data_IF_996941915723
#
_entry.id   IF_996941915723
#
_cell.length_a   1.000
_cell.length_b   1.000
_cell.length_c   1.000
_cell.angle_alpha   90.00
_cell.angle_beta   90.00
_cell.angle_gamma   90.00
#
_symmetry.space_group_name_H-M   'P 1'
#
loop_
_entity.id
_entity.type
_entity.pdbx_description
1 polymer ?
#
# COMPACT_ATOMS: atom_id res chain seq x y z
N UNK A 1 12.28 -12.42 -31.17
CA UNK A 1 11.39 -12.87 -30.89
C UNK A 1 10.64 -12.03 -31.94
N UNK A 2 9.26 -12.67 -31.87
CA UNK A 2 7.97 -11.92 -32.97
C UNK A 2 8.11 -10.62 -32.62
N UNK A 3 7.86 -9.77 -34.04
CA UNK A 3 7.66 -8.47 -34.03
C UNK A 3 6.30 -7.86 -33.15
N UNK A 4 6.38 -6.87 -32.43
CA UNK A 4 5.08 -6.27 -31.56
C UNK A 4 4.25 -5.73 -33.40
N UNK A 5 3.36 -5.52 -33.14
CA UNK A 5 2.55 -4.45 -34.25
C UNK A 5 2.24 -3.44 -33.39
N UNK A 6 1.58 -3.68 -31.70
CA UNK A 6 0.67 -2.40 -31.40
C UNK A 6 1.47 -2.38 -30.25
N UNK A 7 1.63 -1.29 -29.36
CA UNK A 7 2.05 -1.22 -27.65
C UNK A 7 0.83 -0.77 -26.75
N UNK A 8 0.13 -1.33 -26.06
CA UNK A 8 -0.97 -0.66 -25.28
C UNK A 8 -0.01 -0.53 -23.54
N UNK A 9 -0.05 0.70 -23.09
CA UNK A 9 1.09 1.05 -22.12
C UNK A 9 0.14 2.12 -21.01
N UNK A 10 0.29 2.54 -20.02
CA UNK A 10 0.01 3.29 -19.28
C UNK A 10 0.93 4.47 -19.14
N UNK A 11 -0.15 5.48 -18.85
CA UNK A 11 0.85 6.97 -18.98
C UNK A 11 0.48 8.18 -18.05
N UNK A 12 0.03 7.40 -16.91
CA UNK A 12 -0.42 8.15 -16.04
C UNK A 12 0.52 9.15 -15.42
N UNK A 13 1.90 9.18 -15.24
CA UNK A 13 2.80 9.73 -15.12
C UNK A 13 3.80 10.40 -16.49
N UNK A 14 3.12 10.90 -17.59
CA UNK A 14 3.87 11.10 -18.39
C UNK A 14 3.69 12.51 -18.61
N UNK A 15 2.68 13.49 -18.05
CA UNK A 15 2.47 14.42 -17.80
C UNK A 15 2.84 15.29 -16.66
N UNK A 16 2.97 14.34 -15.37
CA UNK A 16 3.54 14.77 -14.51
C UNK A 16 5.05 15.67 -14.08
N UNK A 17 5.28 16.79 -13.51
CA UNK A 17 6.89 16.78 -13.21
C UNK A 17 7.03 15.69 -12.47
N UNK A 18 8.51 14.85 -12.59
CA UNK A 18 9.12 13.79 -11.66
C UNK A 18 9.87 15.17 -9.72
N UNK A 19 9.39 15.97 -9.93
CA UNK A 19 9.83 17.07 -8.98
C UNK A 19 9.58 16.04 -7.68
N UNK A 20 10.38 15.16 -7.25
CA UNK A 20 9.99 14.80 -5.61
C UNK A 20 9.67 13.35 -5.33
N UNK A 21 9.36 12.63 -6.34
CA UNK A 21 8.94 10.93 -6.21
C UNK A 21 9.88 10.06 -5.39
N UNK A 22 9.74 9.93 -4.41
CA UNK A 22 10.41 8.89 -3.79
C UNK A 22 10.36 7.47 -4.58
N UNK A 23 11.83 6.85 -4.33
CA UNK A 23 11.66 5.07 -4.47
C UNK A 23 11.11 4.72 -3.58
N UNK A 24 10.87 3.01 -3.87
CA UNK A 24 10.20 2.26 -2.71
C UNK A 24 11.39 1.93 -1.46
N UNK A 25 12.66 2.20 -1.29
CA UNK A 25 13.53 2.13 -1.14
C UNK A 25 13.74 2.98 -0.31
N UNK A 26 13.44 4.34 -0.67
CA UNK A 26 13.84 5.80 -0.18
C UNK A 26 12.52 5.60 1.09
N UNK A 27 11.52 5.48 0.60
CA UNK A 27 10.11 4.66 1.82
C UNK A 27 10.32 4.10 2.78
N UNK A 28 10.68 3.16 1.82
CA UNK A 28 11.36 2.36 3.32
C UNK A 28 12.66 2.54 4.06
N UNK A 29 13.00 3.77 3.90
CA UNK A 29 13.75 4.15 5.30
C UNK A 29 13.20 5.15 6.04
N UNK A 30 11.95 5.90 5.47
CA UNK A 30 11.40 6.74 6.29
C UNK A 30 10.42 6.04 7.08
N UNK A 31 9.94 4.31 6.61
CA UNK A 31 9.11 3.93 7.20
C UNK A 31 9.50 3.39 8.76
N UNK A 32 10.91 2.97 8.28
CA UNK A 32 11.60 2.39 9.19
C UNK A 32 11.65 3.32 10.66
N UNK A 33 12.02 4.89 10.40
CA UNK A 33 12.24 6.06 11.34
C UNK A 33 10.87 6.21 11.78
N UNK A 34 9.94 6.36 10.96
CA UNK A 34 8.57 6.75 11.49
C UNK A 34 8.22 5.68 12.39
N UNK A 35 8.27 4.63 12.41
CA UNK A 35 7.85 2.94 12.99
C UNK A 35 8.52 2.92 14.26
N UNK A 36 9.75 3.38 14.07
CA UNK A 36 11.15 3.41 15.34
C UNK A 36 10.17 4.52 16.58
N UNK A 37 10.12 5.75 16.33
CA UNK A 37 9.82 6.53 16.90
C UNK A 37 8.64 6.79 17.44
N UNK A 38 7.12 6.17 16.88
CA UNK A 38 5.97 6.21 17.26
C UNK A 38 5.96 4.74 17.85
N UNK A 39 4.93 4.47 18.42
CA UNK A 39 4.43 3.60 19.53
C UNK A 39 3.53 2.61 18.84
N UNK A 40 2.27 3.68 18.44
CA UNK A 40 1.41 3.29 17.29
C UNK A 40 1.16 3.51 16.77
N UNK A 41 1.36 3.30 15.11
CA UNK A 41 1.07 3.98 13.77
C UNK A 41 -0.17 3.29 13.18
N UNK A 42 -0.88 3.93 12.74
CA UNK A 42 -2.27 3.48 11.88
C UNK A 42 -1.50 3.67 10.23
N UNK A 43 -1.41 2.55 9.43
CA UNK A 43 -1.27 2.84 7.83
C UNK A 43 -2.64 2.99 7.17
N UNK A 44 -3.01 4.40 6.60
CA UNK A 44 -4.23 3.64 5.31
C UNK A 44 -3.17 3.75 4.01
N UNK A 45 -3.41 2.51 3.53
CA UNK A 45 -3.02 2.28 2.30
C UNK A 45 -3.48 1.12 1.15
N UNK A 46 -3.51 0.60 -0.02
CA UNK A 46 -4.41 -0.22 -0.59
C UNK A 46 -4.08 -1.90 -0.20
N UNK A 47 -4.87 -2.34 0.22
CA UNK A 47 -4.76 -3.59 0.40
C UNK A 47 -4.14 -4.93 -0.64
N UNK A 48 -4.21 -4.10 -1.76
CA UNK A 48 -3.33 -5.02 -3.61
C UNK A 48 -2.39 -4.38 -3.83
N UNK A 49 -1.52 -3.14 -2.99
CA UNK A 49 0.16 -2.85 -2.91
C UNK A 49 0.76 -3.31 -1.84
N UNK A 50 0.68 -4.78 -2.43
CA UNK A 50 1.74 -5.91 -1.82
C UNK A 50 3.10 -5.33 -1.35
N UNK A 51 4.07 -4.71 -2.59
CA UNK A 51 5.38 -4.43 -2.52
C UNK A 51 5.27 -3.53 -1.16
N UNK A 52 4.31 -2.20 -0.82
CA UNK A 52 4.21 -1.32 0.08
C UNK A 52 3.76 -1.93 1.40
N UNK A 53 3.04 -2.66 0.99
CA UNK A 53 2.42 -4.03 2.71
C UNK A 53 3.68 -4.61 3.32
N UNK A 54 4.11 -5.08 2.46
CA UNK A 54 5.60 -5.87 2.45
C UNK A 54 6.36 -4.95 3.21
N UNK A 55 6.79 -3.73 2.58
CA UNK A 55 7.77 -2.84 3.33
C UNK A 55 7.78 -1.97 4.73
N UNK A 56 6.35 -2.01 4.70
CA UNK A 56 5.63 -1.54 5.97
C UNK A 56 5.95 -2.71 7.14
N UNK A 57 5.29 -4.41 6.40
CA UNK A 57 5.62 -5.01 7.66
C UNK A 57 6.75 -5.25 7.81
N UNK A 58 7.75 -5.35 7.06
CA UNK A 58 9.42 -5.48 7.67
C UNK A 58 9.82 -4.47 8.52
N UNK A 59 9.87 -3.17 8.17
CA UNK A 59 10.08 -2.13 9.03
C UNK A 59 9.13 -2.10 10.46
N UNK A 60 8.41 -2.84 10.75
CA UNK A 60 7.00 -2.57 11.55
C UNK A 60 7.71 -4.49 13.02
N UNK A 61 8.24 -5.09 11.82
CA UNK A 61 9.69 -6.45 12.49
C UNK A 61 10.75 -5.81 13.28
N UNK A 62 11.28 -4.61 12.10
CA UNK A 62 12.78 -4.58 12.73
C UNK A 62 12.54 -3.73 13.96
N UNK A 63 11.18 -2.50 14.08
CA UNK A 63 10.67 -1.99 15.35
C UNK A 63 9.73 -2.75 16.28
N UNK A 64 10.45 -4.53 16.49
CA UNK A 64 9.35 -5.28 17.36
C UNK A 64 7.66 -4.86 17.57
N UNK A 65 7.61 -4.48 16.81
CA UNK A 65 5.81 -4.13 16.78
C UNK A 65 5.22 -5.36 16.36
N UNK A 66 3.82 -4.94 16.83
CA UNK A 66 2.61 -6.39 16.37
C UNK A 66 2.16 -5.55 15.39
N UNK A 67 1.36 -6.49 14.19
CA UNK A 67 1.18 -5.51 12.85
C UNK A 67 -0.45 -6.47 12.99
N UNK A 68 -0.80 -5.47 12.36
CA UNK A 68 -2.50 -5.77 12.42
C UNK A 68 -3.37 -5.36 11.47
N UNK A 69 -3.72 -6.48 10.73
CA UNK A 69 -4.95 -5.60 9.72
C UNK A 69 -6.70 -6.50 9.59
N UNK A 70 -7.16 -6.11 9.04
CA UNK A 70 -8.30 -6.51 8.49
C UNK A 70 -8.36 -7.35 8.15
N UNK A 71 -9.47 -8.67 8.59
CA UNK A 71 -9.59 -9.86 8.20
C UNK A 71 -9.60 -10.07 6.17
N UNK A 72 -10.09 -9.04 5.67
CA UNK A 72 -9.96 -9.28 4.23
C UNK A 72 -8.41 -8.41 3.77
N UNK A 73 -7.44 -7.91 4.21
CA UNK A 73 -6.73 -7.62 4.14
C UNK A 73 -5.54 -8.78 4.31
N UNK A 74 -5.46 -9.60 4.76
CA UNK A 74 -4.78 -10.41 5.49
C UNK A 74 -5.13 -11.98 4.60
N UNK A 75 -6.22 -11.78 4.37
CA UNK A 75 -7.05 -12.77 2.91
C UNK A 75 -6.40 -12.32 1.72
N UNK A 76 -6.06 -11.28 1.31
CA UNK A 76 -5.57 -10.82 -0.01
C UNK A 76 -3.80 -10.90 0.23
N UNK A 77 -3.78 -10.53 1.09
CA UNK A 77 -2.13 -10.83 1.10
C UNK A 77 -1.66 -12.39 1.29
N UNK A 78 -2.22 -13.33 2.02
CA UNK A 78 -2.11 -14.68 1.74
C UNK A 78 -2.52 -15.14 0.34
N UNK A 79 -3.48 -14.95 -0.43
CA UNK A 79 -3.74 -15.30 -1.96
C UNK A 79 -2.81 -14.82 -2.47
N UNK A 80 -2.20 -14.08 -2.07
CA UNK A 80 -0.82 -13.33 -3.05
C UNK A 80 0.22 -14.00 -2.76
N UNK A 81 0.48 -14.45 -1.75
CA UNK A 81 1.76 -14.89 -1.50
C UNK A 81 1.43 -16.31 -2.10
N UNK A 82 0.81 -16.99 -1.94
CA UNK A 82 0.26 -18.57 -2.25
C UNK A 82 0.48 -18.39 -3.85
N UNK A 83 0.26 -17.85 -4.39
CA UNK A 83 -0.02 -17.43 -5.95
C UNK A 83 1.71 -17.54 -6.27
N UNK A 84 2.44 -16.72 -5.53
CA UNK A 84 4.22 -15.97 -6.20
C UNK A 84 4.72 -17.48 -5.83
N UNK A 85 4.35 -18.40 -4.44
CA UNK A 85 4.59 -19.44 -4.14
C UNK A 85 4.74 -20.65 -5.21
N UNK A 86 3.03 -20.54 -5.49
CA UNK A 86 2.89 -21.57 -6.84
C UNK A 86 3.71 -21.69 -8.26
N UNK A 87 3.75 -20.11 -8.32
CA UNK A 87 4.52 -20.01 -9.52
C UNK A 87 5.98 -20.27 -9.49
N UNK A 88 6.38 -20.06 -8.24
CA UNK A 88 7.52 -20.32 -8.07
C UNK A 88 8.09 -21.30 -8.44
N UNK A 89 7.22 -22.65 -7.53
CA UNK A 89 7.70 -23.32 -7.63
C UNK A 89 7.28 -24.29 -9.17
N UNK A 90 6.20 -23.72 -9.46
CA UNK A 90 6.19 -24.49 -11.12
C UNK A 90 7.38 -23.81 -12.30
N UNK A 91 8.03 -22.63 -12.12
CA UNK A 91 8.77 -22.30 -12.86
C UNK A 91 10.28 -22.52 -12.65
N UNK A 92 10.53 -23.23 -11.25
CA UNK A 92 11.95 -23.61 -11.02
C UNK A 92 11.44 -25.16 -10.13
N UNK A 93 10.72 -25.75 -10.31
CA UNK A 93 10.51 -27.56 -10.38
C UNK A 93 10.93 -27.53 -8.69
N UNK A 94 10.96 -26.23 -8.17
CA UNK A 94 11.54 -26.66 -6.23
C UNK A 94 9.92 -26.96 -5.65
N UNK A 95 10.72 -27.41 -4.31
CA UNK A 95 9.57 -27.89 -3.22
C UNK A 95 9.26 -25.82 -2.74
N UNK A 96 7.88 -25.69 -2.31
CA UNK A 96 7.94 -24.83 -1.99
C UNK A 96 8.33 -24.02 -0.85
N UNK A 97 8.81 -23.14 -0.97
CA UNK A 97 9.84 -21.89 0.39
C UNK A 97 8.63 -21.17 1.45
N UNK A 98 8.95 -21.79 2.08
CA UNK A 98 7.80 -20.94 3.28
C UNK A 98 8.82 -19.05 3.54
N UNK A 99 9.59 -18.90 2.43
CA UNK A 99 10.11 -17.76 3.10
C UNK A 99 9.50 -16.38 2.73
N UNK A 100 8.24 -17.03 2.16
CA UNK A 100 7.32 -15.88 1.42
C UNK A 100 6.11 -15.30 2.25
N UNK A 101 5.88 -16.04 3.29
CA UNK A 101 4.71 -16.09 4.79
C UNK A 101 5.22 -14.48 5.28
N UNK A 102 4.19 -13.70 5.89
CA UNK A 102 4.19 -12.62 6.74
C UNK A 102 3.82 -13.08 7.93
N UNK A 103 4.59 -14.17 8.95
CA UNK A 103 3.97 -14.47 9.75
C UNK A 103 3.98 -13.57 11.16
N UNK A 104 3.21 -13.82 12.02
CA UNK A 104 2.78 -12.79 13.10
C UNK A 104 2.37 -11.31 12.43
N UNK A 105 1.74 -11.39 11.37
CA UNK A 105 0.26 -10.47 10.76
C UNK A 105 -0.07 -11.09 11.28
N UNK A 106 -1.30 -10.60 12.30
CA UNK A 106 -2.92 -11.14 12.72
C UNK A 106 -4.21 -9.75 12.41
N UNK A 107 -5.11 -10.45 12.27
CA UNK A 107 -6.52 -9.88 12.51
C UNK A 107 -6.97 -9.00 13.53
N UNK A 108 -7.29 -7.74 13.18
CA UNK A 108 -7.56 -6.65 14.06
C UNK A 108 -8.93 -6.76 14.85
N UNK A 109 -8.60 -7.33 15.61
CA UNK A 109 -10.18 -7.58 16.66
C UNK A 109 -10.58 -5.99 17.30
N UNK A 110 -12.28 -6.09 16.49
CA UNK A 110 -13.01 -4.82 16.85
C UNK A 110 -13.69 -5.18 18.01
N UNK A 111 -14.32 -4.41 18.38
CA UNK A 111 -15.48 -3.95 20.06
C UNK A 111 -16.55 -5.64 19.54
N UNK A 112 -16.94 -6.09 18.04
CA UNK A 112 -17.50 -6.96 17.58
C UNK A 112 -17.20 -8.03 18.01
N UNK A 113 -15.86 -8.43 17.68
CA UNK A 113 -14.43 -9.74 17.35
C UNK A 113 -14.40 -9.74 18.58
N UNK A 114 -14.31 -8.84 19.49
CA UNK A 114 -13.87 -9.01 20.79
C UNK A 114 -15.21 -9.56 21.83
N UNK A 115 -16.17 -9.03 22.07
CA UNK A 115 -17.65 -10.08 22.19
C UNK A 115 -17.66 -11.90 21.93
N UNK A 116 -17.02 -11.66 20.90
CA UNK A 116 -17.06 -13.43 20.44
C UNK A 116 -15.54 -13.56 21.00
N UNK A 117 -14.55 -13.06 21.03
CA UNK A 117 -13.00 -14.21 21.51
C UNK A 117 -12.19 -13.11 22.33
N UNK A 118 -12.78 -13.25 23.55
CA UNK A 118 -12.59 -11.98 24.71
C UNK A 118 -10.66 -12.18 25.08
N UNK A 119 -10.35 -13.62 24.79
CA UNK A 119 -9.24 -13.76 25.17
C UNK A 119 -8.00 -13.15 24.51
N UNK A 120 -8.50 -13.72 22.98
CA UNK A 120 -7.75 -13.64 21.83
C UNK A 120 -7.57 -11.57 21.98
N UNK A 121 -8.85 -10.98 21.87
CA UNK A 121 -8.67 -9.36 22.17
C UNK A 121 -7.83 -9.19 23.18
N UNK A 122 -7.71 -9.21 24.88
CA UNK A 122 -7.12 -9.17 25.40
C UNK A 122 -5.81 -9.18 25.28
N UNK A 123 -4.98 -10.29 24.69
CA UNK A 123 -3.59 -10.76 24.05
C UNK A 123 -3.59 -9.41 23.23
N UNK A 124 -4.26 -9.08 22.38
CA UNK A 124 -4.21 -8.34 21.65
C UNK A 124 -3.99 -6.93 21.82
N UNK A 125 -4.79 -6.46 22.80
CA UNK A 125 -4.72 -5.06 23.54
C UNK A 125 -3.10 -5.07 24.30
N UNK A 126 -2.95 -6.33 25.08
CA UNK A 126 -1.93 -6.56 25.80
C UNK A 126 -0.36 -6.42 24.88
N UNK A 127 0.00 -7.24 23.95
CA UNK A 127 0.77 -7.02 22.87
C UNK A 127 0.68 -5.52 22.46
N UNK A 128 -0.37 -4.75 22.16
CA UNK A 128 -0.49 -3.56 21.32
C UNK A 128 0.22 -2.47 22.22
N UNK A 129 0.33 -2.46 23.56
CA UNK A 129 0.18 -2.06 24.44
C UNK A 129 1.91 -1.77 25.43
N UNK A 130 2.69 -2.96 25.40
CA UNK A 130 3.35 -3.32 25.26
C UNK A 130 4.59 -3.18 24.51
N UNK A 131 4.43 -3.34 23.14
CA UNK A 131 5.06 -3.44 21.74
C UNK A 131 4.59 -2.53 21.01
N UNK A 132 4.13 -1.79 21.21
CA UNK A 132 3.55 -1.26 20.01
C UNK A 132 2.90 -1.58 18.74
N UNK A 133 2.52 -0.97 17.91
CA UNK A 133 1.53 -1.83 16.81
C UNK A 133 1.92 -0.89 15.40
N UNK A 134 1.65 -1.70 14.35
CA UNK A 134 1.24 -1.24 13.01
C UNK A 134 -0.16 -1.87 12.62
N UNK A 135 -0.88 -0.49 12.71
CA UNK A 135 -2.49 -0.88 12.23
C UNK A 135 -2.38 -0.33 10.92
N UNK A 136 -2.96 -1.47 9.96
CA UNK A 136 -3.17 -1.21 8.55
C UNK A 136 -4.62 -1.25 8.13
N UNK A 137 -4.97 0.11 7.79
CA UNK A 137 -6.77 1.11 7.64
C UNK A 137 -6.72 1.16 6.07
N UNK A 138 -7.61 0.12 5.40
CA UNK A 138 -8.19 -0.09 3.82
C UNK A 138 -9.44 0.33 4.03
N UNK A 139 -9.91 0.62 2.47
CA UNK A 139 -11.28 0.31 1.99
C UNK A 139 -12.47 2.10 2.76
N UNK A 140 -13.25 1.17 2.10
CA UNK A 140 -14.58 2.58 2.80
C UNK A 140 -14.44 2.69 4.50
N UNK A 141 -14.49 1.81 5.07
CA UNK A 141 -14.45 1.91 6.53
C UNK A 141 -13.04 2.48 7.12
N UNK A 142 -12.38 2.74 6.42
CA UNK A 142 -11.20 3.40 7.02
C UNK A 142 -11.10 4.72 7.63
N UNK A 143 -12.07 5.28 7.78
CA UNK A 143 -12.22 6.46 7.94
C UNK A 143 -12.91 6.36 10.03
N UNK A 144 -13.83 6.11 9.83
CA UNK A 144 -14.72 5.33 10.78
C UNK A 144 -13.67 4.64 12.04
N UNK A 145 -13.22 3.76 11.56
CA UNK A 145 -11.86 2.62 11.77
C UNK A 145 -10.76 3.41 12.60
N UNK A 146 -10.43 4.65 11.92
CA UNK A 146 -9.49 5.57 12.02
C UNK A 146 -10.11 6.60 13.64
N UNK A 147 -11.45 7.21 12.99
CA UNK A 147 -11.69 7.70 14.07
C UNK A 147 -11.77 7.70 15.39
N UNK A 148 -12.30 6.18 15.19
CA UNK A 148 -12.44 5.29 16.48
C UNK A 148 -11.43 4.66 17.53
N UNK A 149 -10.02 3.95 16.89
CA UNK A 149 -9.66 3.52 17.16
C UNK A 149 -8.04 5.05 17.59
N UNK A 150 -8.04 6.03 17.01
CA UNK A 150 -7.51 6.75 17.26
C UNK A 150 -7.95 7.76 18.66
N UNK A 151 -9.23 7.39 18.99
CA UNK A 151 -10.13 7.75 20.51
C UNK A 151 -9.93 6.88 21.17
N UNK A 152 -9.84 5.43 20.79
CA UNK A 152 -9.17 4.73 21.84
C UNK A 152 -8.07 4.58 22.14
N UNK A 153 -6.87 4.64 21.61
CA UNK A 153 -5.38 5.00 21.85
C UNK A 153 -5.13 6.35 22.17
N UNK A 154 -5.89 7.49 22.60
CA UNK A 154 -5.35 8.71 22.22
C UNK A 154 -4.15 8.78 23.34
N UNK A 155 -4.05 8.64 24.27
CA UNK A 155 -3.10 8.11 25.50
C UNK A 155 -1.56 7.97 24.65
N UNK A 156 -1.78 6.64 23.36
CA UNK A 156 -0.38 6.44 23.47
C UNK A 156 0.36 7.27 22.21
N UNK A 157 -1.04 8.70 21.65
CA UNK A 157 -0.29 9.52 20.31
C UNK A 157 0.00 9.05 18.80
N UNK A 158 -1.09 8.02 18.77
CA UNK A 158 -0.75 7.63 17.37
C UNK A 158 -0.65 8.58 16.18
N UNK A 159 0.29 8.15 15.53
CA UNK A 159 0.78 8.52 13.79
C UNK A 159 -0.13 7.94 12.94
N UNK A 160 -0.33 8.70 12.01
CA UNK A 160 -0.98 8.14 10.90
C UNK A 160 -0.36 8.25 9.40
N UNK A 161 0.02 7.42 9.20
CA UNK A 161 0.61 7.34 7.50
C UNK A 161 -0.02 7.48 6.70
N UNK A 162 -0.37 8.03 5.62
CA UNK A 162 -1.36 8.29 4.92
C UNK A 162 -0.18 8.06 3.87
N UNK A 163 -0.62 6.44 3.13
CA UNK A 163 0.19 6.14 2.07
C UNK A 163 -0.86 5.42 1.19
N UNK A 164 -1.41 6.52 0.19
CA UNK A 164 -2.35 6.87 -1.03
C UNK A 164 -2.18 8.17 -1.44
N UNK A 165 -2.51 8.07 -3.00
CA UNK A 165 -2.88 9.04 -3.62
C UNK A 165 -3.14 10.36 -3.02
N UNK A 166 -2.77 11.75 -2.73
CA UNK A 166 -3.67 12.24 -2.00
C UNK A 166 -4.26 13.50 -2.75
N UNK A 167 -4.73 13.13 -3.76
CA UNK A 167 -6.26 13.68 -4.30
C UNK A 167 -7.40 13.10 -3.62
N UNK A 168 -7.47 11.81 -2.89
CA UNK A 168 -8.47 10.84 -2.12
C UNK A 168 -9.05 12.01 -0.66
N UNK A 169 -8.02 12.73 -0.52
CA UNK A 169 -8.09 13.35 0.74
C UNK A 169 -7.62 15.48 0.77
N UNK A 170 -7.40 15.26 -0.53
CA UNK A 170 -6.97 17.12 -0.89
C UNK A 170 -7.71 17.47 -1.88
N UNK A 171 -8.45 17.02 -2.64
CA UNK A 171 -8.56 17.69 -3.87
C UNK A 171 -10.21 17.15 -3.95
N UNK A 172 -11.04 18.38 -3.65
CA UNK A 172 -12.63 18.75 -3.12
C UNK A 172 -13.35 18.65 -4.41
N UNK A 173 -12.90 18.56 -5.27
CA UNK A 173 -13.39 18.45 -6.61
C UNK A 173 -13.37 17.32 -7.60
N UNK A 174 -12.38 16.26 -6.94
CA UNK A 174 -12.43 15.21 -7.61
C UNK A 174 -13.24 14.71 -7.37
N UNK A 175 -13.45 13.38 -8.64
CA UNK A 175 -14.34 12.31 -8.51
C UNK A 175 -14.29 11.41 -7.56
N UNK A 176 -13.57 11.02 -7.09
CA UNK A 176 -12.48 10.33 -6.00
C UNK A 176 -12.80 10.83 -4.48
N UNK A 177 -12.90 11.96 -4.37
CA UNK A 177 -12.83 12.84 -3.18
C UNK A 177 -13.57 12.25 -1.41
N UNK A 178 -12.79 11.59 -1.13
CA UNK A 178 -13.31 11.11 0.05
C UNK A 178 -13.63 12.29 1.74
N UNK A 179 -14.69 12.69 1.99
CA UNK A 179 -14.34 13.90 2.65
C UNK A 179 -14.78 13.06 4.28
N UNK A 180 -14.85 12.07 4.09
CA UNK A 180 -15.06 11.49 5.66
C UNK A 180 -13.37 10.97 6.20
N UNK A 181 -12.39 10.58 5.23
CA UNK A 181 -11.14 10.04 5.21
C UNK A 181 -10.47 11.51 5.42
N UNK A 182 -10.88 12.37 4.75
CA UNK A 182 -9.86 13.78 5.00
C UNK A 182 -10.06 14.09 5.83
N UNK A 183 -11.42 14.29 6.74
CA UNK A 183 -11.88 14.93 8.06
C UNK A 183 -11.03 13.95 9.42
N UNK A 184 -11.23 12.98 9.33
CA UNK A 184 -10.70 11.61 10.01
C UNK A 184 -8.79 11.95 9.82
N UNK A 185 -8.16 12.09 8.72
CA UNK A 185 -7.03 12.77 8.20
C UNK A 185 -6.49 13.76 9.15
N UNK A 186 -7.41 14.73 8.98
CA UNK A 186 -6.81 16.37 9.23
C UNK A 186 -7.17 16.41 11.18
N UNK A 187 -7.78 15.38 11.43
CA UNK A 187 -7.97 15.13 12.90
C UNK A 187 -6.92 14.66 13.37
N UNK A 188 -6.19 13.96 13.06
CA UNK A 188 -4.94 13.37 13.21
C UNK A 188 -3.62 14.15 13.58
N UNK A 189 -2.77 13.51 13.96
CA UNK A 189 -0.92 13.53 13.77
C UNK A 189 -1.04 12.67 12.20
N UNK A 190 -0.87 13.64 11.15
CA UNK A 190 -0.54 12.82 9.74
C UNK A 190 0.92 13.37 9.28
N UNK A 191 1.32 11.80 8.53
CA UNK A 191 2.35 11.67 7.91
C UNK A 191 1.73 11.53 6.02
N UNK A 192 2.07 12.26 5.28
CA UNK A 192 2.09 11.70 3.87
C UNK A 192 3.39 10.90 3.61
N UNK A 193 2.98 9.49 3.10
CA UNK A 193 4.17 8.76 2.70
C UNK A 193 3.81 7.98 1.71
N UNK A 194 3.71 8.39 0.19
CA UNK A 194 3.15 7.97 -0.94
C UNK A 194 4.43 7.90 -2.08
N UNK A 195 4.49 6.88 -2.95
CA UNK A 195 4.56 7.21 -4.57
C UNK A 195 3.91 6.47 -5.36
N UNK A 196 3.91 6.79 -6.51
CA UNK A 196 3.14 6.69 -7.13
C UNK A 196 3.36 5.27 -7.98
N UNK A 197 2.92 4.20 -7.93
CA UNK A 197 3.01 3.11 -8.58
C UNK A 197 2.84 2.77 -9.90
N UNK A 198 2.67 3.93 -10.31
CA UNK A 198 3.12 3.95 -11.83
C UNK A 198 4.22 3.98 -12.82
N UNK A 199 4.53 3.79 -13.56
CA UNK A 199 6.06 3.95 -14.49
C UNK A 199 5.89 5.29 -14.02
N UNK A 200 7.41 5.75 -14.46
CA UNK A 200 7.91 7.13 -15.00
C UNK A 200 7.99 7.36 -16.28
N UNK A 201 7.58 8.77 -16.55
CA UNK A 201 8.14 8.96 -18.28
C UNK A 201 9.08 7.92 -18.89
N UNK A 202 10.44 8.55 -18.07
CA UNK A 202 11.66 7.75 -18.88
C UNK A 202 11.30 6.09 -19.31
N UNK A 203 10.92 5.64 -17.98
CA UNK A 203 10.47 3.92 -17.79
C UNK A 203 9.52 3.45 -19.03
N UNK A 204 8.32 4.35 -19.38
CA UNK A 204 7.58 4.05 -20.58
C UNK A 204 8.01 4.28 -22.11
N UNK A 205 8.95 5.61 -21.97
CA UNK A 205 9.91 6.02 -23.15
C UNK A 205 10.65 4.70 -23.22
N UNK A 206 11.13 3.82 -22.13
CA UNK A 206 12.12 3.07 -22.83
C UNK A 206 11.51 1.75 -22.87
N UNK A 207 10.28 1.41 -22.69
CA UNK A 207 9.45 0.07 -22.78
C UNK A 207 8.93 0.48 -24.29
N UNK A 208 8.71 1.44 -24.58
CA UNK A 208 8.54 2.12 -25.98
C UNK A 208 9.52 1.53 -26.77
N UNK A 209 10.93 2.40 -26.60
CA UNK A 209 11.83 2.15 -27.38
C UNK A 209 12.21 0.45 -27.63
N UNK A 210 12.35 -0.57 -26.51
CA UNK A 210 12.70 -1.66 -26.19
C UNK A 210 11.80 -2.29 -27.12
N UNK A 211 10.57 -2.12 -27.08
CA UNK A 211 9.33 -2.80 -27.57
C UNK A 211 9.23 -2.58 -29.03
N UNK A 212 9.99 -1.72 -29.19
CA UNK A 212 9.83 -0.88 -30.89
C UNK A 212 8.53 -1.55 -31.62
N UNK A 213 7.56 -1.04 -31.99
CA UNK A 213 5.84 -1.76 -31.91
C UNK A 213 6.22 -1.43 -33.62
N UNK A 214 5.75 -1.76 -34.29
CA UNK A 214 5.67 -1.44 -35.96
C UNK A 214 4.14 -0.25 -36.30
N UNK A 215 3.09 -0.53 -36.11
CA UNK A 215 2.22 0.33 -35.87
C UNK A 215 2.27 1.67 -35.49
N UNK A 216 1.62 1.62 -33.74
CA UNK A 216 1.35 2.26 -32.98
C UNK A 216 1.48 2.28 -31.86
N UNK A 217 1.59 3.21 -30.78
CA UNK A 217 1.54 3.25 -29.40
C UNK A 217 0.23 3.88 -29.02
N UNK A 218 -0.56 3.07 -27.94
CA UNK A 218 -1.39 3.72 -27.53
C UNK A 218 -1.06 3.84 -25.86
N UNK A 219 -0.94 5.52 -25.41
CA UNK A 219 -1.02 5.53 -24.09
C UNK A 219 -2.11 5.79 -23.47
N UNK A 220 -2.57 4.85 -22.66
CA UNK A 220 -3.64 4.79 -21.98
C UNK A 220 -3.55 5.46 -20.63
N UNK A 221 -4.67 5.28 -19.74
CA UNK A 221 -4.45 5.59 -17.96
C UNK A 221 -3.93 6.75 -17.64
N UNK A 222 -4.00 8.12 -18.63
CA UNK A 222 -3.25 9.14 -18.31
C UNK A 222 -4.33 10.65 -18.30
N UNK A 223 -3.91 11.35 -18.25
CA UNK A 223 -4.84 12.87 -18.47
C UNK A 223 -5.00 13.07 -19.47
N UNK A 224 -4.07 12.85 -20.65
CA UNK A 224 -3.76 13.20 -21.96
C UNK A 224 -3.83 11.59 -22.37
N UNK A 225 -4.74 11.08 -22.97
CA UNK A 225 -4.16 10.08 -23.65
C UNK A 225 -3.82 10.36 -25.27
N UNK A 226 -3.34 9.21 -26.09
CA UNK A 226 -2.08 9.61 -26.99
C UNK A 226 -2.00 8.58 -27.31
N UNK A 227 -2.53 8.17 -29.27
CA UNK A 227 -1.68 7.17 -30.00
C UNK A 227 -1.13 7.57 -30.98
N UNK A 228 -0.08 7.22 -30.62
CA UNK A 228 1.29 7.60 -31.50
C UNK A 228 1.46 6.77 -32.54
N UNK A 229 1.44 7.01 -33.92
CA UNK A 229 1.87 6.43 -35.35
C UNK A 229 3.47 6.62 -35.18
N UNK A 230 3.94 5.19 -35.75
CA UNK A 230 5.31 5.23 -36.55
C UNK A 230 5.03 6.37 -37.57
N UNK A 231 6.17 6.96 -37.60
CA UNK A 231 6.24 7.67 -38.59
C UNK A 231 7.26 7.45 -39.31
N UNK A 232 6.67 6.34 -40.52
CA UNK A 232 7.43 5.83 -41.76
C UNK A 232 8.61 6.54 -42.36
#
# INVERSE_FOLDING_TARGET
SKPVDILITEGTNMTREEQGLLTESELFQQERALLSQHKLVFCICSSTNFIRLRNFYRAAREAHKVVLASRYMLEQVQSYYQYKLDLYAYLNNCKQDRQFRLPGMYSLLLDKEALQDKLAYELQEKKLRERGALIFLSGMQAAEKLQRLAAKYSDLQPLVIYSQWSGYIKDKDAEYYNAELADACAASNIVQLHTSGHASKEVVEEIIRFVNPREYVAIIHSEHAEIRYRQY
#
